data_IF_488198556535
#
_entry.id   IF_488198556535
#
_cell.length_a   1.000
_cell.length_b   1.000
_cell.length_c   1.000
_cell.angle_alpha   90.00
_cell.angle_beta   90.00
_cell.angle_gamma   90.00
#
_symmetry.space_group_name_H-M   'P 1'
#
loop_
_entity.id
_entity.type
_entity.pdbx_description
1 polymer ?
#
# COMPACT_ATOMS: atom_id res chain seq x y z
N UNK A 1 -25.37 -3.07 -35.65
CA UNK A 1 -25.44 -3.22 -34.15
C UNK A 1 -23.43 -3.07 -33.74
N UNK A 2 -23.10 -4.12 -34.71
CA UNK A 2 -21.71 -4.50 -34.14
C UNK A 2 -20.57 -3.46 -33.83
N UNK A 3 -20.69 -2.18 -33.70
CA UNK A 3 -19.93 -1.29 -32.79
C UNK A 3 -19.74 -1.15 -31.78
N UNK A 4 -21.02 -1.73 -30.93
CA UNK A 4 -20.66 -1.79 -29.54
C UNK A 4 -20.18 -3.07 -28.91
N UNK A 5 -20.33 -4.35 -29.88
CA UNK A 5 -19.98 -5.31 -29.58
C UNK A 5 -17.99 -5.61 -29.62
N UNK A 6 -17.72 -4.59 -30.59
CA UNK A 6 -16.03 -4.44 -30.39
C UNK A 6 -15.83 -3.65 -29.33
N UNK A 7 -16.22 -2.44 -28.98
CA UNK A 7 -15.92 -1.42 -27.99
C UNK A 7 -16.62 -2.21 -26.59
N UNK A 8 -17.06 -3.70 -26.41
CA UNK A 8 -17.39 -3.71 -24.94
C UNK A 8 -15.86 -4.90 -25.18
N UNK A 9 -15.69 -5.71 -25.88
CA UNK A 9 -14.71 -6.68 -26.11
C UNK A 9 -13.18 -5.67 -25.31
N UNK A 10 -13.09 -4.66 -25.84
CA UNK A 10 -11.91 -3.77 -25.69
C UNK A 10 -11.75 -2.84 -24.47
N UNK A 11 -13.15 -2.86 -24.26
CA UNK A 11 -12.85 -2.21 -22.37
C UNK A 11 -13.13 -3.16 -21.41
N UNK A 12 -13.04 -4.79 -21.97
CA UNK A 12 -12.64 -5.49 -21.39
C UNK A 12 -11.40 -6.22 -21.59
N UNK A 13 -10.82 -6.36 -22.55
CA UNK A 13 -9.19 -6.02 -22.68
C UNK A 13 -8.63 -5.05 -21.88
N UNK A 14 -9.14 -3.96 -21.83
CA UNK A 14 -8.28 -2.75 -21.04
C UNK A 14 -8.66 -3.10 -19.59
N UNK A 15 -9.89 -3.19 -18.95
CA UNK A 15 -10.46 -3.73 -17.54
C UNK A 15 -9.14 -4.72 -17.07
N UNK A 16 -8.63 -6.27 -17.80
CA UNK A 16 -8.11 -7.17 -17.40
C UNK A 16 -6.21 -6.34 -17.26
N UNK A 17 -6.15 -5.25 -18.60
CA UNK A 17 -4.46 -5.28 -18.44
C UNK A 17 -4.64 -4.37 -17.20
N UNK A 18 -5.48 -3.45 -16.73
CA UNK A 18 -5.24 -2.63 -15.79
C UNK A 18 -5.10 -3.44 -13.97
N UNK A 19 -6.11 -4.47 -14.10
CA UNK A 19 -6.02 -5.22 -13.15
C UNK A 19 -4.64 -6.06 -13.00
N UNK A 20 -4.28 -6.29 -13.98
CA UNK A 20 -2.82 -7.27 -14.20
C UNK A 20 -1.70 -5.84 -14.02
N UNK A 21 -1.45 -5.17 -14.45
CA UNK A 21 -0.82 -3.85 -13.93
C UNK A 21 -0.73 -3.27 -12.04
N UNK A 22 -1.72 -3.45 -11.85
CA UNK A 22 -1.72 -3.04 -10.31
C UNK A 22 -1.70 -4.47 -9.49
N UNK A 23 -1.83 -5.65 -9.94
CA UNK A 23 -1.42 -7.06 -9.09
C UNK A 23 0.15 -6.78 -9.06
N UNK A 24 0.72 -6.87 -10.56
CA UNK A 24 2.56 -6.89 -10.81
C UNK A 24 3.05 -5.51 -9.62
N UNK A 25 2.54 -4.84 -9.76
CA UNK A 25 2.93 -3.32 -9.07
C UNK A 25 2.90 -3.61 -7.64
N UNK A 26 2.02 -3.88 -6.94
CA UNK A 26 1.29 -4.73 -5.39
C UNK A 26 2.64 -5.67 -5.22
N UNK A 27 2.58 -6.46 -6.00
CA UNK A 27 3.33 -8.13 -5.66
C UNK A 27 4.69 -7.46 -5.54
N UNK A 28 5.45 -6.88 -6.63
CA UNK A 28 6.95 -5.71 -6.73
C UNK A 28 6.90 -5.00 -5.23
N UNK A 29 6.19 -4.20 -5.05
CA UNK A 29 6.11 -3.03 -3.43
C UNK A 29 6.12 -4.00 -2.71
N UNK A 30 5.69 -5.57 -2.75
CA UNK A 30 5.44 -6.61 -1.49
C UNK A 30 6.33 -7.21 -0.98
N UNK A 31 7.10 -7.67 -2.46
CA UNK A 31 8.71 -8.40 -2.63
C UNK A 31 9.69 -7.86 -2.00
N UNK A 32 9.62 -6.30 -2.74
CA UNK A 32 10.38 -5.02 -2.37
C UNK A 32 10.75 -5.28 -0.43
N UNK A 33 9.31 -4.92 -0.07
CA UNK A 33 9.77 -4.93 1.33
C UNK A 33 9.78 -5.71 2.49
N UNK A 34 9.24 -7.19 1.78
CA UNK A 34 9.96 -8.48 2.40
C UNK A 34 11.43 -8.98 2.27
N UNK A 35 12.23 -8.24 1.01
CA UNK A 35 13.56 -8.46 0.85
C UNK A 35 14.06 -7.28 1.61
N UNK A 36 13.86 -6.27 1.94
CA UNK A 36 14.09 -5.19 2.96
C UNK A 36 13.96 -5.22 4.64
N UNK A 37 12.73 -6.46 4.89
CA UNK A 37 12.63 -6.34 6.22
C UNK A 37 12.88 -5.94 6.89
N UNK A 38 14.25 -6.40 7.42
CA UNK A 38 15.37 -5.39 8.67
C UNK A 38 15.21 -4.03 8.29
N UNK A 39 15.60 -3.41 7.19
CA UNK A 39 15.61 -2.03 7.37
C UNK A 39 14.51 -1.75 7.80
N UNK A 40 13.46 -2.16 7.59
CA UNK A 40 11.56 -1.93 7.46
C UNK A 40 11.65 -1.99 8.72
N UNK A 41 12.15 -2.51 9.51
CA UNK A 41 11.84 -3.08 11.23
C UNK A 41 12.76 -1.31 11.67
N UNK A 42 13.85 -1.52 11.55
CA UNK A 42 14.77 -0.02 11.87
C UNK A 42 14.08 1.08 11.65
N UNK A 43 13.48 1.17 10.64
CA UNK A 43 12.65 2.73 10.00
C UNK A 43 11.61 2.70 11.37
N UNK A 44 10.77 1.65 11.16
CA UNK A 44 9.21 1.54 12.20
C UNK A 44 10.01 1.70 13.37
N UNK A 45 11.36 1.85 14.65
CA UNK A 45 11.75 1.65 15.73
C UNK A 45 11.67 3.46 15.54
N UNK A 46 12.84 3.85 14.32
CA UNK A 46 12.70 4.87 14.48
C UNK A 46 12.00 6.10 14.26
N UNK A 47 10.66 6.03 13.48
CA UNK A 47 9.81 6.76 13.51
C UNK A 47 8.99 6.69 15.27
N UNK A 48 9.13 5.61 15.87
CA UNK A 48 8.71 5.50 17.32
C UNK A 48 9.45 6.32 18.00
N UNK A 49 10.40 6.53 17.71
CA UNK A 49 11.76 7.03 18.88
C UNK A 49 11.86 8.82 19.17
N UNK A 50 11.44 8.92 17.00
CA UNK A 50 11.64 10.42 17.02
C UNK A 50 10.46 11.09 15.73
N UNK A 51 9.33 10.22 15.48
CA UNK A 51 8.16 10.28 14.77
C UNK A 51 8.03 10.93 13.58
N UNK A 52 9.63 11.23 12.84
CA UNK A 52 9.64 11.91 11.62
C UNK A 52 10.94 11.50 11.23
N UNK A 53 10.72 11.43 9.86
CA UNK A 53 12.61 10.89 9.66
C UNK A 53 12.52 11.58 8.10
N UNK A 54 13.78 12.24 7.66
CA UNK A 54 14.07 12.63 7.03
C UNK A 54 14.83 11.58 5.69
N UNK A 55 14.10 12.13 4.43
CA UNK A 55 14.71 11.04 2.86
C UNK A 55 16.40 10.58 3.15
N UNK A 56 17.32 11.66 3.87
CA UNK A 56 18.68 11.04 4.20
C UNK A 56 18.70 10.38 4.79
N UNK A 57 17.98 10.04 5.82
CA UNK A 57 18.00 9.15 6.90
C UNK A 57 17.29 8.00 7.05
N UNK A 58 16.35 7.70 5.68
CA UNK A 58 15.46 6.73 5.55
C UNK A 58 16.71 5.96 4.54
N UNK A 59 17.48 6.99 3.10
CA UNK A 59 18.33 6.20 2.36
C UNK A 59 19.74 5.44 3.37
N UNK A 60 20.04 6.10 4.63
CA UNK A 60 21.02 5.88 5.27
C UNK A 60 20.94 4.48 6.41
N UNK A 61 19.64 4.13 6.54
CA UNK A 61 18.96 3.17 7.17
C UNK A 61 19.17 2.10 5.87
N UNK A 62 18.37 2.23 4.88
CA UNK A 62 18.55 1.75 3.56
C UNK A 62 20.02 0.94 3.27
N UNK A 63 20.86 2.14 3.64
CA UNK A 63 22.07 1.21 2.74
C UNK A 63 22.89 0.68 3.62
N UNK A 64 23.10 1.28 5.06
CA UNK A 64 23.60 1.15 6.12
C UNK A 64 23.18 0.10 7.29
N UNK A 65 21.87 -0.26 7.43
CA UNK A 65 21.43 -1.21 7.56
C UNK A 65 21.12 -0.38 9.11
N UNK A 66 21.23 0.51 9.50
CA UNK A 66 20.97 1.53 11.36
C UNK A 66 20.84 3.13 10.77
N UNK A 67 20.50 3.63 11.60
CA UNK A 67 20.37 4.80 12.05
C UNK A 67 21.69 5.25 12.51
N UNK A 68 22.48 6.19 11.98
CA UNK A 68 24.13 7.25 12.34
C UNK A 68 23.57 8.41 12.76
N UNK A 69 22.80 9.24 12.22
CA UNK A 69 22.60 10.32 12.29
C UNK A 69 20.76 10.47 12.96
N UNK A 70 20.59 10.74 13.87
CA UNK A 70 19.61 11.24 14.43
C UNK A 70 18.97 11.81 14.48
N UNK A 71 17.74 12.00 14.59
CA UNK A 71 16.70 13.71 13.98
C UNK A 71 17.36 14.93 15.07
N UNK A 72 17.40 15.86 14.32
CA UNK A 72 17.87 16.95 15.38
C UNK A 72 16.55 17.27 15.55
N UNK A 73 16.14 17.44 16.97
CA UNK A 73 15.11 18.72 17.74
C UNK A 73 13.79 17.53 17.87
N UNK A 74 13.51 16.37 17.55
CA UNK A 74 12.89 15.50 18.10
C UNK A 74 13.33 14.91 19.23
N UNK A 75 13.18 15.90 20.53
CA UNK A 75 13.53 14.96 22.05
C UNK A 75 11.99 13.88 22.25
N UNK A 76 12.33 12.72 22.62
CA UNK A 76 11.31 11.83 22.95
C UNK A 76 10.05 12.60 23.49
N UNK A 77 8.70 12.46 23.43
CA UNK A 77 7.97 12.94 24.31
C UNK A 77 8.05 12.32 25.76
N UNK A 78 8.47 12.90 26.90
CA UNK A 78 8.28 12.60 28.26
C UNK A 78 6.93 11.72 28.51
N UNK A 79 7.37 9.96 28.23
CA UNK A 79 6.65 9.79 29.05
C UNK A 79 5.70 8.68 28.93
N UNK A 80 5.74 8.55 27.52
CA UNK A 80 4.40 7.42 26.86
C UNK A 80 4.85 6.12 27.20
N UNK A 81 4.67 5.13 28.62
CA UNK A 81 5.13 3.79 28.22
C UNK A 81 4.03 2.98 27.57
N UNK A 82 5.31 2.11 26.70
CA UNK A 82 4.42 1.43 25.28
C UNK A 82 3.00 1.04 25.90
N UNK A 83 2.03 1.42 25.64
CA UNK A 83 0.69 -0.04 25.67
C UNK A 83 0.96 -0.97 24.92
N UNK A 84 1.18 -2.56 25.58
CA UNK A 84 1.27 -3.90 25.43
C UNK A 84 1.60 -4.18 24.11
N UNK A 85 2.05 -4.40 23.05
CA UNK A 85 1.81 -5.13 21.65
C UNK A 85 1.10 -6.38 21.71
N UNK A 86 -0.01 -5.84 20.84
CA UNK A 86 -1.35 -6.56 20.99
C UNK A 86 -0.98 -7.15 19.11
N UNK A 87 -0.95 -8.46 19.37
CA UNK A 87 -0.43 -8.93 17.99
C UNK A 87 -1.05 -8.74 17.38
N UNK A 88 -0.19 -8.94 15.94
CA UNK A 88 -1.16 -8.21 14.58
C UNK A 88 -2.17 -9.07 14.29
N UNK A 89 -3.55 -7.98 13.95
CA UNK A 89 -4.65 -8.37 13.66
C UNK A 89 -4.29 -9.17 12.00
N UNK A 90 -4.84 -10.24 12.36
CA UNK A 90 -4.39 -10.62 10.78
C UNK A 90 -5.95 -10.25 9.93
N UNK A 91 -4.81 -9.41 8.92
CA UNK A 91 -5.32 -9.26 7.96
C UNK A 91 -6.52 -10.20 6.76
N UNK A 92 -7.68 -10.25 7.30
CA UNK A 92 -8.34 -11.46 7.07
C UNK A 92 -8.89 -11.21 5.53
N UNK A 93 -8.06 -11.99 5.12
CA UNK A 93 -7.88 -12.07 3.32
C UNK A 93 -9.82 -11.68 2.95
N UNK A 94 -10.23 -10.73 2.02
CA UNK A 94 -11.54 -10.77 1.57
C UNK A 94 -11.06 -10.67 0.12
N UNK A 95 -11.42 -11.57 -0.90
CA UNK A 95 -10.99 -10.58 -2.53
C UNK A 95 -13.05 -10.57 -1.98
N UNK A 96 -13.02 -9.46 -2.80
CA UNK A 96 -14.35 -9.37 -3.18
C UNK A 96 -14.53 -7.64 -4.22
N UNK A 97 -13.85 -7.72 -4.96
CA UNK A 97 -14.42 -6.54 -6.04
C UNK A 97 -15.18 -7.49 -6.91
N UNK A 98 -16.83 -7.43 -6.49
CA UNK A 98 -17.69 -7.32 -7.63
C UNK A 98 -18.06 -5.92 -8.30
N UNK A 99 -17.35 -6.25 -9.86
CA UNK A 99 -17.85 -4.82 -10.33
C UNK A 99 -19.48 -4.70 -10.71
N UNK A 100 -20.48 -3.33 -10.58
CA UNK A 100 -21.82 -3.87 -11.01
C UNK A 100 -21.62 -4.14 -12.07
N UNK A 101 -22.35 -5.10 -12.52
CA UNK A 101 -23.45 -5.61 -14.02
C UNK A 101 -24.29 -4.31 -14.33
N UNK A 102 -24.56 -3.78 -15.02
CA UNK A 102 -25.15 -3.01 -15.78
C UNK A 102 -26.83 -3.17 -16.49
N UNK A 103 -27.76 -2.51 -16.05
CA UNK A 103 -28.80 -2.73 -16.67
C UNK A 103 -30.06 -2.72 -15.37
N UNK A 104 -30.25 -0.74 -16.09
CA UNK A 104 -31.83 -0.63 -15.56
C UNK A 104 -32.39 0.68 -17.01
N UNK A 105 -32.35 0.46 -18.00
CA UNK A 105 -32.32 1.01 -18.77
C UNK A 105 -34.32 0.67 -18.98
N UNK A 106 -34.92 1.12 -17.50
CA UNK A 106 -36.06 1.79 -17.47
C UNK A 106 -36.79 3.03 -18.44
N UNK A 107 -37.27 2.58 -19.63
CA UNK A 107 -37.82 4.24 -20.59
C UNK A 107 -39.18 4.37 -19.18
N UNK A 108 -39.23 5.77 -19.46
CA UNK A 108 -40.17 6.67 -19.00
C UNK A 108 -41.33 6.76 -20.48
N UNK A 109 -42.56 6.64 -20.73
CA UNK A 109 -43.54 7.12 -22.00
C UNK A 109 -44.05 7.81 -21.10
N UNK A 110 -44.59 8.77 -21.75
CA UNK A 110 -45.28 10.53 -22.01
C UNK A 110 -45.16 11.50 -21.31
#
# INVERSE_FOLDING_TARGET
SRARDYSEATAEQIDQEVRRLLDEAYQLAKQTLIAHRDQLEVIAKALLEYETLDGSQIKEIVEQGRLINPPRGSAPPDGQKMPPEKPPKQIVAAPDVTPPLPGALGGAPA
#
